data_IF_501385176901
#
_entry.id   IF_501385176901
#
_cell.length_a   1.000
_cell.length_b   1.000
_cell.length_c   1.000
_cell.angle_alpha   90.00
_cell.angle_beta   90.00
_cell.angle_gamma   90.00
#
_symmetry.space_group_name_H-M   'P 1'
#
loop_
_entity.id
_entity.type
_entity.pdbx_description
1 polymer ?
#
# COMPACT_ATOMS: atom_id res chain seq x y z
N UNK A 1 -28.60 42.67 1.13
CA UNK A 1 -27.71 42.62 0.82
C UNK A 1 -26.84 41.04 0.94
N UNK A 2 -26.49 40.47 0.10
CA UNK A 2 -25.46 39.48 -0.15
C UNK A 2 -25.20 38.70 1.08
N UNK A 3 -25.83 37.26 1.17
CA UNK A 3 -25.42 36.32 0.25
C UNK A 3 -24.50 35.30 0.56
N UNK A 4 -24.46 34.30 1.24
CA UNK A 4 -23.66 33.88 2.02
C UNK A 4 -22.76 32.23 1.13
N UNK A 5 -21.82 33.11 0.35
CA UNK A 5 -21.43 32.00 -0.38
C UNK A 5 -20.61 30.85 0.16
N UNK A 6 -20.73 30.11 0.94
CA UNK A 6 -19.96 28.59 1.23
C UNK A 6 -19.74 28.10 -0.35
N UNK A 7 -18.44 27.92 -0.88
CA UNK A 7 -18.50 27.27 -2.05
C UNK A 7 -18.53 25.52 -1.95
N UNK A 8 -19.48 25.40 -2.41
CA UNK A 8 -19.84 23.57 -2.65
C UNK A 8 -18.22 22.68 -2.78
N UNK A 9 -16.99 23.78 -2.88
CA UNK A 9 -15.65 23.18 -3.14
C UNK A 9 -15.14 22.63 -2.11
N UNK A 10 -15.47 23.07 -1.08
CA UNK A 10 -14.59 22.88 -0.19
C UNK A 10 -14.50 21.37 0.30
N UNK A 11 -15.90 20.90 0.73
CA UNK A 11 -16.32 19.44 0.54
C UNK A 11 -15.86 18.85 0.50
N UNK A 12 -15.28 18.55 -1.46
CA UNK A 12 -14.49 17.88 -1.80
C UNK A 12 -12.92 17.43 -1.15
N UNK A 13 -12.25 18.62 -1.02
CA UNK A 13 -10.98 18.50 -0.41
C UNK A 13 -10.34 18.08 0.32
N UNK A 14 -11.48 17.38 1.78
CA UNK A 14 -11.20 16.76 2.96
C UNK A 14 -11.98 15.62 2.56
N UNK A 15 -13.10 15.51 2.39
CA UNK A 15 -13.53 14.09 2.41
C UNK A 15 -12.33 12.61 1.66
N UNK A 16 -11.47 13.50 0.63
CA UNK A 16 -11.29 12.71 -0.26
C UNK A 16 -9.65 12.40 -0.14
N UNK A 17 -9.22 12.93 1.12
CA UNK A 17 -7.90 12.79 2.10
C UNK A 17 -8.02 11.14 2.64
N UNK A 18 -8.96 11.16 3.40
CA UNK A 18 -9.18 10.43 4.73
C UNK A 18 -9.21 8.89 3.64
N UNK A 19 -10.17 8.76 2.26
CA UNK A 19 -10.70 7.82 2.04
C UNK A 19 -8.82 7.06 1.06
N UNK A 20 -8.39 7.69 0.11
CA UNK A 20 -6.93 7.68 -0.23
C UNK A 20 -6.01 7.41 0.91
N UNK A 21 -5.99 7.46 1.93
CA UNK A 21 -5.33 7.08 3.14
C UNK A 21 -5.62 5.94 3.35
N UNK A 22 -6.55 5.25 3.65
CA UNK A 22 -7.32 3.91 3.78
C UNK A 22 -7.15 3.24 2.72
N UNK A 23 -7.42 3.59 1.55
CA UNK A 23 -7.35 2.72 0.58
C UNK A 23 -5.74 2.62 0.10
N UNK A 24 -4.69 3.11 0.38
CA UNK A 24 -3.53 3.05 0.64
C UNK A 24 -2.82 2.40 1.83
N UNK A 25 -3.53 2.24 2.49
CA UNK A 25 -3.09 1.47 3.85
C UNK A 25 -3.38 0.05 3.39
N UNK A 26 -4.94 -0.26 3.05
CA UNK A 26 -5.43 -1.48 2.63
C UNK A 26 -4.35 -2.28 1.76
N UNK A 27 -3.85 -1.09 0.28
CA UNK A 27 -3.51 -1.79 -0.35
C UNK A 27 -1.61 -1.66 0.28
N UNK A 28 -0.95 -1.34 0.81
CA UNK A 28 -0.15 -1.49 1.81
C UNK A 28 -0.26 -3.27 2.39
N UNK A 29 -1.43 -3.35 3.07
CA UNK A 29 -1.53 -4.41 4.12
C UNK A 29 -1.43 -5.83 2.84
N UNK A 30 -2.57 -5.55 1.90
CA UNK A 30 -2.43 -6.61 0.64
C UNK A 30 -1.19 -6.70 0.30
N UNK A 31 -0.14 -5.85 0.19
CA UNK A 31 1.17 -5.92 -0.46
C UNK A 31 1.75 -7.28 0.90
N UNK A 32 1.61 -6.71 1.54
CA UNK A 32 2.84 -7.29 3.03
C UNK A 32 2.79 -8.59 2.79
N UNK A 33 1.01 -8.91 3.21
CA UNK A 33 0.73 -10.47 2.98
C UNK A 33 0.91 -11.29 2.18
N UNK A 34 0.54 -10.45 0.91
CA UNK A 34 1.41 -11.20 -0.01
C UNK A 34 2.56 -11.62 -0.50
N UNK A 35 3.43 -10.93 0.14
CA UNK A 35 5.00 -10.93 0.31
C UNK A 35 5.23 -11.55 1.23
N UNK A 36 4.76 -11.87 2.47
CA UNK A 36 4.28 -12.50 3.38
C UNK A 36 4.87 -14.54 2.92
N UNK A 37 3.41 -14.39 2.22
CA UNK A 37 3.27 -15.77 1.90
C UNK A 37 4.81 -16.02 0.74
N UNK A 38 4.35 -15.05 0.12
CA UNK A 38 5.07 -15.57 -1.16
C UNK A 38 7.24 -15.92 -0.54
N UNK A 39 7.79 -15.12 0.34
CA UNK A 39 8.69 -15.28 0.92
C UNK A 39 8.87 -16.95 1.73
N UNK A 40 7.60 -17.15 2.65
CA UNK A 40 7.50 -18.43 2.69
C UNK A 40 7.22 -19.91 1.56
N UNK A 41 6.67 -19.37 0.74
CA UNK A 41 6.79 -20.30 0.10
C UNK A 41 7.81 -21.07 -0.90
N UNK A 42 8.45 -20.03 -1.56
CA UNK A 42 9.72 -19.88 -2.40
C UNK A 42 10.98 -19.43 -2.19
N UNK A 43 11.38 -19.09 -0.73
CA UNK A 43 12.28 -18.01 -0.12
C UNK A 43 12.97 -16.91 -0.83
N UNK A 44 13.72 -16.34 -0.06
CA UNK A 44 13.96 -14.76 -0.39
C UNK A 44 14.47 -14.96 -1.88
N UNK A 45 15.51 -15.56 -1.91
CA UNK A 45 16.27 -15.97 -4.04
C UNK A 45 15.35 -15.67 -4.90
N UNK A 46 14.10 -16.37 -4.47
CA UNK A 46 13.35 -16.69 -5.88
C UNK A 46 12.37 -15.32 -5.48
N UNK A 47 11.90 -14.55 -4.75
CA UNK A 47 10.96 -13.77 -4.77
C UNK A 47 11.86 -12.43 -5.98
N UNK A 48 10.33 -11.92 -6.37
CA UNK A 48 10.88 -10.66 -7.36
C UNK A 48 9.55 -10.05 -7.34
N UNK A 49 9.84 -8.75 -7.01
CA UNK A 49 8.84 -8.02 -6.94
C UNK A 49 8.00 -7.70 -8.56
N UNK A 50 7.82 -8.35 -9.41
CA UNK A 50 7.38 -8.08 -10.23
C UNK A 50 6.13 -9.03 -10.20
N UNK A 51 6.79 -10.14 -9.96
CA UNK A 51 6.09 -11.65 -9.79
C UNK A 51 5.22 -11.48 -8.87
N UNK A 52 5.21 -10.60 -7.73
CA UNK A 52 4.37 -10.03 -6.48
C UNK A 52 3.16 -8.88 -7.24
N UNK A 53 3.70 -8.22 -7.51
CA UNK A 53 2.86 -7.20 -8.74
C UNK A 53 2.00 -8.29 -9.42
N UNK A 54 2.15 -9.04 -10.17
CA UNK A 54 1.62 -10.05 -10.81
C UNK A 54 0.40 -11.27 -10.08
N UNK A 55 1.12 -11.37 -8.85
CA UNK A 55 0.34 -12.03 -7.46
C UNK A 55 -1.07 -11.22 -7.27
N UNK A 56 -0.71 -9.85 -6.74
CA UNK A 56 -1.75 -8.97 -6.32
C UNK A 56 -2.26 -8.47 -7.35
N UNK A 57 -2.36 -8.37 -8.73
CA UNK A 57 -2.64 -7.53 -9.30
C UNK A 57 -2.55 -6.58 -10.35
N UNK A 58 -1.60 -5.93 -9.14
CA UNK A 58 -1.06 -4.30 -9.23
C UNK A 58 -0.34 -4.10 -10.36
N UNK A 59 0.03 -2.90 -10.75
CA UNK A 59 0.89 -2.50 -11.95
C UNK A 59 2.44 -2.77 -10.59
N UNK A 60 3.78 -2.71 -11.58
CA UNK A 60 5.00 -2.80 -10.56
C UNK A 60 5.26 -1.20 -10.36
N UNK A 61 4.68 -0.05 -10.87
CA UNK A 61 4.61 1.65 -10.91
C UNK A 61 3.64 1.32 -9.19
N UNK A 62 2.79 0.77 -8.91
CA UNK A 62 2.27 1.20 -7.42
C UNK A 62 2.71 -0.12 -6.42
N UNK A 63 3.70 -0.62 -6.57
CA UNK A 63 4.54 -1.29 -5.77
C UNK A 63 5.75 -0.56 -5.55
N UNK A 64 6.16 0.39 -6.46
CA UNK A 64 7.83 1.04 -6.67
C UNK A 64 7.37 2.30 -5.58
N UNK A 65 6.20 2.64 -6.03
CA UNK A 65 5.48 3.65 -4.83
C UNK A 65 5.56 3.47 -3.11
N UNK A 66 5.14 2.34 -2.84
CA UNK A 66 4.83 1.39 -1.26
C UNK A 66 6.54 1.61 -1.00
N UNK A 67 7.59 0.69 -1.74
CA UNK A 67 8.36 -0.10 -1.78
C UNK A 67 9.54 0.22 -2.58
N UNK A 68 10.67 0.30 -1.71
CA UNK A 68 12.05 1.23 -2.71
C UNK A 68 12.82 -0.01 -3.68
N UNK A 69 12.77 -1.33 -2.41
CA UNK A 69 13.22 -2.17 -3.21
C UNK A 69 12.86 -3.68 -2.30
N UNK A 70 13.03 -4.95 -2.55
CA UNK A 70 13.24 -6.48 -1.93
C UNK A 70 13.32 -6.85 -0.65
N UNK A 71 14.27 -5.72 -0.01
CA UNK A 71 14.21 -5.53 1.14
C UNK A 71 13.96 -4.44 2.25
N UNK A 72 13.38 -3.43 1.53
CA UNK A 72 12.53 -2.49 2.41
C UNK A 72 11.36 -3.37 2.84
N UNK A 73 10.74 -4.19 1.73
CA UNK A 73 9.33 -4.99 1.48
C UNK A 73 9.68 -5.71 2.74
N UNK A 74 11.23 -6.63 2.66
CA UNK A 74 11.17 -7.83 3.84
C UNK A 74 11.19 -7.34 5.42
N UNK A 75 11.94 -6.47 4.92
CA UNK A 75 11.77 -5.25 6.72
C UNK A 75 10.87 -5.12 7.12
N UNK A 76 9.79 -4.63 6.39
CA UNK A 76 8.62 -4.01 6.66
C UNK A 76 7.59 -5.40 7.14
N UNK A 77 7.43 -6.74 5.79
CA UNK A 77 6.61 -7.67 6.44
C UNK A 77 7.38 -8.04 7.38
N UNK A 78 8.64 -8.69 8.16
CA UNK A 78 8.47 -8.77 9.29
C UNK A 78 8.40 -8.16 10.59
N UNK A 79 9.16 -6.61 10.09
CA UNK A 79 8.47 -5.83 11.37
C UNK A 79 7.07 -6.00 11.64
N UNK A 80 6.05 -5.73 10.88
CA UNK A 80 4.99 -5.55 10.96
C UNK A 80 4.54 -7.27 11.84
N UNK A 81 5.09 -8.39 11.14
CA UNK A 81 4.98 -9.59 11.60
C UNK A 81 5.42 -9.62 12.94
N UNK A 82 6.53 -9.27 14.02
CA UNK A 82 6.59 -9.05 15.11
C UNK A 82 6.15 -7.65 15.97
N UNK A 83 5.61 -6.88 15.53
CA UNK A 83 4.89 -5.42 16.16
C UNK A 83 3.54 -6.01 16.49
N UNK A 84 3.27 -7.24 15.68
CA UNK A 84 1.20 -7.37 16.39
C UNK A 84 1.94 -9.38 17.44
N UNK A 85 3.16 -9.18 17.78
CA UNK A 85 3.17 -10.56 19.05
C UNK A 85 3.62 -9.85 20.28
#
# INVERSE_FOLDING_TARGET
MNRNTATRSECIRTASRHRCEQEKEELQQTILKAAGALFLEQGYDRFSMRRLAQEIGYSDATLYLSFRNKDDLLFTVVEKAFSKG
#
